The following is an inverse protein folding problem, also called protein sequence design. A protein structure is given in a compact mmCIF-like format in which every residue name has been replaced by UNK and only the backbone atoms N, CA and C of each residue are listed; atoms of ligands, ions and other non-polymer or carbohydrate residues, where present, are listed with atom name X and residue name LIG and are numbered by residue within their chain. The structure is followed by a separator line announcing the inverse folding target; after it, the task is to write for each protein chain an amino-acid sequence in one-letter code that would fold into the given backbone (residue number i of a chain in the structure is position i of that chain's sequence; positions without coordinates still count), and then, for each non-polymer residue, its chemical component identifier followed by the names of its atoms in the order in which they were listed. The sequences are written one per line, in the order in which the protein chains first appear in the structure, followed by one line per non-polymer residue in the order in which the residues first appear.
data_IF_258074410000
#
_entry.id   IF_258074410000
#
_cell.length_a   1.000
_cell.length_b   1.000
_cell.length_c   1.000
_cell.angle_alpha   90.00
_cell.angle_beta   90.00
_cell.angle_gamma   90.00
#
_symmetry.space_group_name_H-M   'P 1'
#
loop_
_entity.id
_entity.type
_entity.pdbx_description
1 polymer ?
#
# COMPACT_ATOMS: atom_id res chain seq x y z
N UNK A 1 -17.50 4.04 -25.43
CA UNK A 1 -16.49 4.23 -24.24
C UNK A 1 -16.63 4.46 -23.26
N UNK A 2 -16.19 3.85 -22.20
CA UNK A 2 -16.86 3.87 -20.85
C UNK A 2 -15.75 5.03 -20.59
N UNK A 3 -16.40 6.44 -20.01
CA UNK A 3 -16.04 7.64 -19.05
C UNK A 3 -15.65 7.30 -17.91
N UNK A 4 -14.21 7.37 -17.33
CA UNK A 4 -13.89 7.93 -15.79
C UNK A 4 -14.29 9.45 -16.06
N UNK A 5 -15.67 10.12 -14.41
CA UNK A 5 -15.84 11.23 -14.51
C UNK A 5 -15.18 12.11 -13.61
N UNK A 6 -14.04 12.23 -13.72
CA UNK A 6 -13.43 13.15 -13.52
C UNK A 6 -12.23 14.12 -13.77
N UNK A 7 -11.70 14.91 -14.21
CA UNK A 7 -11.06 15.76 -14.42
C UNK A 7 -9.92 15.99 -13.70
N UNK A 8 -8.99 15.76 -13.65
CA UNK A 8 -7.42 16.31 -13.33
C UNK A 8 -7.68 17.75 -12.96
N UNK A 9 -7.58 18.02 -11.25
CA UNK A 9 -7.42 19.49 -11.43
C UNK A 9 -6.04 19.86 -12.17
N UNK A 10 -5.76 21.25 -12.04
CA UNK A 10 -4.44 22.13 -12.57
C UNK A 10 -3.14 21.83 -11.95
N UNK A 11 -2.02 21.46 -12.72
CA UNK A 11 -0.90 21.50 -12.01
C UNK A 11 -0.55 22.65 -11.02
N UNK A 12 0.17 22.61 -9.81
CA UNK A 12 -0.04 23.44 -8.83
C UNK A 12 1.43 23.49 -8.20
N UNK A 13 2.02 24.61 -8.70
CA UNK A 13 3.24 24.38 -7.91
C UNK A 13 3.71 25.74 -7.50
N UNK A 14 4.90 25.68 -6.17
CA UNK A 14 4.78 26.66 -4.82
C UNK A 14 6.30 27.08 -5.44
N UNK A 15 6.77 28.60 -5.33
CA UNK A 15 8.06 29.12 -5.29
C UNK A 15 8.05 29.31 -3.44
N UNK A 16 7.29 29.06 -2.25
CA UNK A 16 7.38 30.08 -1.32
C UNK A 16 5.54 30.67 -1.10
N UNK A 17 5.93 30.39 0.10
CA UNK A 17 4.89 31.09 1.09
C UNK A 17 4.79 31.79 2.49
N UNK A 18 4.34 32.45 2.74
CA UNK A 18 4.55 33.13 4.44
C UNK A 18 3.47 34.26 4.46
N UNK A 19 3.35 34.24 6.45
CA UNK A 19 2.83 35.31 7.21
C UNK A 19 3.88 35.87 7.94
N UNK A 20 3.51 37.48 8.03
CA UNK A 20 4.28 37.63 8.78
C UNK A 20 3.79 39.12 9.08
N UNK A 21 4.00 39.67 10.42
CA UNK A 21 3.92 41.43 11.10
C UNK A 21 4.07 42.02 10.51
N UNK A 22 4.09 43.01 10.30
CA UNK A 22 4.63 44.50 10.05
C UNK A 22 6.04 44.55 10.51
N UNK A 23 5.90 43.94 11.81
CA UNK A 23 7.95 44.39 11.66
C UNK A 23 8.90 43.18 11.10
N UNK A 24 8.16 41.99 10.08
CA UNK A 24 8.49 41.31 9.46
C UNK A 24 9.05 40.14 9.65
N UNK A 25 8.62 39.91 11.18
CA UNK A 25 8.74 38.62 11.67
C UNK A 25 7.69 37.90 11.03
N UNK A 26 8.71 36.54 10.47
CA UNK A 26 7.30 35.36 10.61
C UNK A 26 7.04 34.53 11.13
N UNK A 27 5.40 34.51 10.81
CA UNK A 27 4.54 33.54 11.83
C UNK A 27 4.48 32.07 11.38
N UNK A 28 4.47 31.83 9.96
CA UNK A 28 4.31 30.59 9.39
C UNK A 28 5.28 30.93 8.27
N UNK A 29 6.04 30.16 7.70
CA UNK A 29 6.94 29.90 6.45
C UNK A 29 6.97 28.62 5.67
N UNK A 30 6.91 28.20 4.46
CA UNK A 30 6.99 27.57 3.60
C UNK A 30 8.38 26.88 3.37
N UNK A 31 8.99 27.34 4.06
CA UNK A 31 10.56 27.23 4.24
C UNK A 31 10.87 26.59 5.21
N UNK A 32 10.13 26.54 6.40
CA UNK A 32 10.32 25.98 7.69
C UNK A 32 9.34 24.69 7.56
N UNK A 33 8.35 24.51 7.04
CA UNK A 33 7.23 23.48 7.13
C UNK A 33 6.51 23.27 5.79
N UNK A 34 6.82 22.62 4.42
CA UNK A 34 5.48 22.96 3.57
C UNK A 34 3.80 21.85 4.20
N UNK A 35 3.98 22.05 5.13
CA UNK A 35 2.54 21.93 5.58
C UNK A 35 1.73 23.10 6.29
N UNK A 36 2.28 24.20 5.92
CA UNK A 36 2.02 25.74 6.71
C UNK A 36 1.31 25.74 5.14
N UNK A 37 1.33 25.51 3.95
CA UNK A 37 0.26 25.90 2.84
C UNK A 37 -0.96 25.11 2.58
N UNK A 38 -2.10 25.30 2.64
CA UNK A 38 -3.06 24.77 2.04
C UNK A 38 -2.48 24.34 0.50
N UNK A 39 -2.83 22.74 0.76
CA UNK A 39 -2.25 22.75 -0.74
C UNK A 39 -3.19 22.69 -1.86
N UNK A 40 -2.67 23.49 -2.92
CA UNK A 40 -3.52 23.84 -4.40
C UNK A 40 -4.80 25.47 -3.88
N UNK A 41 -3.27 25.80 -2.73
CA UNK A 41 -3.91 27.30 -2.55
C UNK A 41 -3.48 28.29 -3.76
N UNK A 42 -4.48 28.83 -4.56
CA UNK A 42 -4.29 30.01 -5.25
C UNK A 42 -3.19 31.30 -5.10
N UNK A 43 -2.53 31.60 -5.71
CA UNK A 43 -1.63 32.86 -5.72
C UNK A 43 -2.05 33.88 -4.88
N UNK A 44 -1.57 34.68 -3.99
CA UNK A 44 -1.74 35.64 -3.24
C UNK A 44 -0.86 36.29 -3.05
N UNK A 45 -0.72 37.50 -2.96
CA UNK A 45 -0.07 38.58 -2.19
C UNK A 45 -1.00 40.17 -1.79
N UNK A 46 -1.00 39.95 -0.47
CA UNK A 46 -2.00 41.14 0.13
C UNK A 46 -1.71 41.16 1.66
N UNK A 47 -2.06 42.54 1.82
CA UNK A 47 -2.25 42.65 3.76
C UNK A 47 -3.41 42.45 4.00
N UNK A 48 -3.71 42.32 5.31
CA UNK A 48 -5.12 41.56 6.29
C UNK A 48 -5.25 41.92 7.53
N UNK A 49 -6.21 42.59 7.83
CA UNK A 49 -6.33 42.38 9.31
C UNK A 49 -6.46 40.79 9.99
N UNK A 50 -5.99 41.04 11.04
CA UNK A 50 -5.46 39.59 11.75
C UNK A 50 -7.11 39.00 11.92
N UNK A 51 -8.06 39.79 12.18
CA UNK A 51 -9.40 38.75 12.09
C UNK A 51 -9.87 38.47 10.58
N UNK A 52 -9.86 39.15 9.76
CA UNK A 52 -9.93 38.46 8.47
C UNK A 52 -8.56 37.23 7.58
N UNK A 53 -7.57 37.57 8.57
CA UNK A 53 -6.41 36.17 8.46
C UNK A 53 -7.07 35.07 8.77
N UNK A 54 -7.16 35.18 10.12
CA UNK A 54 -7.88 33.82 11.06
C UNK A 54 -9.14 32.76 10.13
N UNK A 55 -9.70 33.38 9.56
CA UNK A 55 -10.31 32.86 8.11
C UNK A 55 -9.99 31.92 7.25
N UNK A 56 -8.75 32.30 7.23
CA UNK A 56 -8.34 31.36 6.24
C UNK A 56 -6.97 30.43 6.83
N UNK A 57 -6.52 30.76 8.09
CA UNK A 57 -5.88 29.45 9.25
C UNK A 57 -6.65 28.25 9.61
N UNK A 58 -6.17 27.40 9.41
CA UNK A 58 -6.43 25.88 10.22
C UNK A 58 -5.32 25.62 10.78
N UNK A 59 -5.89 25.13 12.12
CA UNK A 59 -5.39 24.73 13.14
C UNK A 59 -6.07 23.53 13.67
N UNK A 60 -5.09 22.98 14.85
CA UNK A 60 -5.81 21.30 15.44
C UNK A 60 -5.98 21.53 16.97
N UNK A 61 -7.34 22.08 17.63
CA UNK A 61 -7.30 22.79 19.30
C UNK A 61 -7.04 21.34 20.23
N UNK A 62 -7.41 20.19 19.43
CA UNK A 62 -7.03 19.14 20.34
C UNK A 62 -5.57 18.64 19.79
N UNK A 63 -4.55 19.38 19.25
CA UNK A 63 -3.46 18.84 19.22
C UNK A 63 -2.46 20.24 19.19
N UNK A 64 -2.45 21.51 19.81
CA UNK A 64 -2.18 22.57 19.20
C UNK A 64 -0.60 22.66 19.34
N UNK A 65 -0.24 21.87 19.25
CA UNK A 65 1.58 21.93 18.55
C UNK A 65 1.99 21.58 17.09
N UNK A 66 1.12 21.24 16.51
CA UNK A 66 0.96 20.29 15.13
C UNK A 66 0.11 21.08 14.19
N UNK A 67 0.72 21.17 13.15
CA UNK A 67 0.29 21.74 12.17
C UNK A 67 -0.61 20.85 11.12
N UNK A 68 -1.66 20.85 11.06
CA UNK A 68 -2.75 19.91 10.14
C UNK A 68 -2.00 19.65 8.44
N UNK A 69 -2.46 18.87 7.67
CA UNK A 69 -1.96 18.90 6.28
C UNK A 69 -3.98 18.84 5.81
N UNK A 70 -3.71 19.98 4.77
CA UNK A 70 -5.12 19.92 3.77
C UNK A 70 -4.57 20.46 2.56
N UNK A 71 -5.87 20.13 1.59
CA UNK A 71 -5.79 20.73 0.31
C UNK A 71 -6.78 21.06 -0.10
N UNK A 72 -7.46 22.11 -1.18
CA UNK A 72 -8.04 22.70 -1.90
C UNK A 72 -8.60 22.46 -3.25
N UNK A 73 -7.67 21.18 -3.83
CA UNK A 73 -7.64 20.67 -5.40
C UNK A 73 -8.27 21.39 -6.40
N UNK A 74 -9.64 21.89 -6.51
CA UNK A 74 -10.48 22.04 -7.38
C UNK A 74 -11.26 23.55 -6.97
N UNK A 75 -11.21 23.84 -5.37
CA UNK A 75 -11.63 25.05 -4.77
C UNK A 75 -11.11 26.08 -5.50
N UNK A 76 -11.43 27.29 -5.66
CA UNK A 76 -10.84 28.64 -5.58
C UNK A 76 -10.43 29.00 -4.61
N UNK A 77 -9.95 28.95 -3.75
CA UNK A 77 -9.59 29.07 -2.18
C UNK A 77 -7.95 29.58 -1.89
N UNK A 78 -7.47 30.14 -0.81
CA UNK A 78 -6.44 29.64 -0.36
C UNK A 78 -6.36 29.69 1.10
N UNK A 79 -5.39 29.02 1.65
CA UNK A 79 -5.29 29.09 3.19
C UNK A 79 -3.73 28.55 3.98
N UNK A 80 -3.30 28.69 4.86
CA UNK A 80 -2.26 28.63 5.73
C UNK A 80 -2.93 27.36 7.00
N UNK A 81 -2.06 26.55 7.04
CA UNK A 81 -1.94 25.19 7.90
C UNK A 81 -1.21 25.42 9.29
N UNK A 82 -1.39 26.03 10.44
CA UNK A 82 -0.61 26.71 11.43
C UNK A 82 -1.05 25.75 12.48
N UNK A 83 0.71 25.73 13.97
CA UNK A 83 0.01 25.66 15.03
C UNK A 83 -1.35 25.99 15.76
N UNK A 84 -2.03 25.29 16.57
CA UNK A 84 -2.87 26.04 17.57
C UNK A 84 -2.40 27.57 18.36
N UNK A 85 -0.88 27.18 18.66
CA UNK A 85 -0.18 28.07 19.36
C UNK A 85 0.25 29.41 18.40
N UNK A 86 0.70 29.26 17.11
CA UNK A 86 0.69 30.27 16.23
C UNK A 86 -0.46 31.01 15.93
N UNK A 87 -1.87 30.10 15.40
CA UNK A 87 -2.85 31.12 15.81
C UNK A 87 -3.25 31.63 16.71
N UNK A 88 -3.09 31.61 17.36
CA UNK A 88 -3.40 32.24 19.15
C UNK A 88 -2.39 33.47 19.12
N UNK A 89 -1.52 33.20 18.22
CA UNK A 89 -0.73 35.22 18.19
C UNK A 89 -1.48 35.96 17.68
N UNK A 90 -2.40 35.56 16.60
CA UNK A 90 -2.46 36.24 15.34
C UNK A 90 -3.80 37.38 16.69
N UNK A 91 -3.35 38.81 16.49
CA UNK A 91 -3.97 39.56 17.09
C UNK A 91 -5.06 40.30 16.02
N UNK A 92 -6.38 40.20 16.34
CA UNK A 92 -7.41 40.70 15.62
C UNK A 92 -7.42 42.19 14.83
N UNK A 93 -7.10 42.97 15.13
CA UNK A 93 -6.44 44.71 14.76
C UNK A 93 -5.28 44.77 14.28
N UNK A 94 -4.10 43.73 14.59
CA UNK A 94 -3.12 44.14 14.14
C UNK A 94 -3.20 43.34 12.40
N UNK A 95 -2.06 44.14 11.73
CA UNK A 95 -2.02 43.74 10.24
C UNK A 95 -0.56 42.73 10.20
N UNK A 96 -0.75 42.07 8.67
CA UNK A 96 -0.33 41.00 8.61
C UNK A 96 -0.19 40.78 6.87
N UNK A 97 1.06 40.84 6.41
CA UNK A 97 1.27 40.62 5.61
C UNK A 97 1.61 38.53 5.12
N UNK A 98 0.70 38.64 3.78
CA UNK A 98 0.29 37.63 3.60
C UNK A 98 0.94 37.07 2.35
N UNK A 99 1.59 36.15 1.52
CA UNK A 99 1.72 35.69 0.56
C UNK A 99 1.79 34.46 0.26
N UNK A 100 1.50 33.74 -0.96
CA UNK A 100 1.71 32.73 -1.59
C UNK A 100 2.12 32.71 -2.87
N UNK A 101 2.85 32.44 -2.98
CA UNK A 101 3.62 32.22 -4.70
C UNK A 101 3.75 30.85 -4.92
N UNK A 102 2.65 30.74 -6.06
CA UNK A 102 2.64 29.46 -6.49
C UNK A 102 1.64 29.95 -7.95
N UNK A 103 1.52 28.84 -8.60
CA UNK A 103 1.23 28.91 -10.24
C UNK A 103 0.05 27.52 -9.87
N UNK A 104 -1.19 27.94 -10.66
CA UNK A 104 -1.87 27.09 -11.25
C UNK A 104 -2.70 27.02 -12.59
N UNK A 105 -1.95 25.78 -13.46
CA UNK A 105 -1.73 25.63 -14.94
C UNK A 105 -2.12 24.61 -15.60
N UNK A 106 -2.51 24.32 -16.87
CA UNK A 106 -2.73 23.25 -17.57
C UNK A 106 -0.66 22.49 -17.55
N UNK A 107 -1.25 21.41 -17.14
CA UNK A 107 0.33 20.53 -16.96
C UNK A 107 -0.08 18.91 -16.61
N UNK A 108 0.42 18.67 -15.84
CA UNK A 108 0.74 17.22 -16.12
C UNK A 108 0.29 16.60 -14.54
N UNK A 109 -0.25 15.35 -14.44
CA UNK A 109 0.04 14.01 -13.27
C UNK A 109 0.97 13.37 -13.52
N UNK A 110 2.11 13.66 -12.67
CA UNK A 110 2.87 12.69 -12.92
C UNK A 110 2.96 11.73 -11.83
N UNK A 111 3.13 10.32 -12.19
CA UNK A 111 3.21 8.80 -11.92
C UNK A 111 4.62 8.45 -12.10
N UNK A 112 4.98 7.64 -10.90
CA UNK A 112 6.39 6.88 -11.34
C UNK A 112 5.72 5.32 -11.60
N UNK A 113 6.29 4.22 -12.49
CA UNK A 113 6.27 2.88 -12.94
C UNK A 113 7.10 1.93 -12.99
N UNK A 114 7.33 1.09 -12.40
CA UNK A 114 8.70 -0.11 -12.65
C UNK A 114 7.75 -1.33 -13.05
N UNK A 115 8.51 -1.72 -14.29
CA UNK A 115 7.84 -3.41 -14.58
C UNK A 115 9.33 -4.20 -14.51
N UNK A 116 8.95 -5.15 -13.23
CA UNK A 116 9.58 -6.23 -13.61
C UNK A 116 9.28 -7.16 -14.45
N UNK A 117 9.97 -7.84 -15.29
CA UNK A 117 9.06 -8.72 -16.28
C UNK A 117 9.26 -10.50 -16.01
N UNK A 118 8.24 -10.65 -15.96
CA UNK A 118 8.02 -12.76 -15.62
C UNK A 118 8.28 -13.36 -16.72
N UNK A 119 8.16 -14.57 -16.57
CA UNK A 119 7.73 -15.56 -17.44
C UNK A 119 6.20 -15.47 -18.14
N UNK A 120 5.89 -15.12 -17.40
CA UNK A 120 4.13 -14.79 -18.01
C UNK A 120 3.30 -13.52 -17.85
N UNK A 121 2.68 -13.16 -18.98
CA UNK A 121 1.50 -12.14 -19.28
C UNK A 121 0.68 -11.60 -18.32
N UNK A 122 0.74 -12.88 -16.81
CA UNK A 122 0.38 -12.20 -15.57
C UNK A 122 0.46 -11.16 -14.80
N UNK A 123 0.08 -10.13 -13.73
CA UNK A 123 0.84 -9.06 -13.44
C UNK A 123 0.45 -9.20 -12.25
N UNK A 124 1.19 -9.02 -11.41
CA UNK A 124 1.08 -8.40 -9.47
C UNK A 124 0.96 -6.94 -9.43
N UNK A 125 0.09 -6.06 -9.37
CA UNK A 125 0.35 -5.06 -8.84
C UNK A 125 0.49 -4.85 -7.55
N UNK A 126 1.74 -3.77 -7.50
CA UNK A 126 2.03 -3.82 -6.17
C UNK A 126 2.13 -2.02 -6.43
N UNK A 127 1.14 -1.50 -5.80
CA UNK A 127 0.52 -0.03 -6.00
C UNK A 127 0.73 0.82 -4.45
N UNK A 128 1.04 2.35 -4.69
CA UNK A 128 1.23 2.71 -2.84
C UNK A 128 1.15 4.66 -3.52
N UNK A 129 0.45 5.16 -2.72
CA UNK A 129 0.85 6.71 -3.46
C UNK A 129 1.88 7.83 -2.66
N UNK A 130 2.13 8.90 -3.87
CA UNK A 130 3.07 9.75 -3.49
C UNK A 130 2.48 10.91 -3.11
N UNK A 131 0.91 11.28 -2.80
CA UNK A 131 0.54 12.66 -2.67
C UNK A 131 0.52 13.55 -1.15
N UNK A 132 0.96 12.75 -0.70
CA UNK A 132 1.45 13.60 0.67
C UNK A 132 2.74 14.40 0.91
N UNK A 133 2.72 15.45 1.25
CA UNK A 133 4.07 16.14 1.64
C UNK A 133 4.61 15.66 2.91
N UNK A 134 5.68 15.42 3.11
CA UNK A 134 6.47 15.06 4.68
C UNK A 134 5.51 14.73 5.59
N UNK A 135 4.67 13.40 5.33
CA UNK A 135 3.90 13.00 6.43
C UNK A 135 4.62 11.16 6.18
N UNK A 136 4.95 10.45 7.05
CA UNK A 136 5.60 9.35 7.42
C UNK A 136 5.37 8.13 7.34
N UNK A 137 4.64 7.86 7.74
CA UNK A 137 3.30 6.54 7.91
C UNK A 137 2.39 6.86 6.91
N UNK A 138 1.53 8.20 6.55
CA UNK A 138 0.73 8.65 5.33
C UNK A 138 1.64 9.47 4.51
N UNK A 139 2.99 8.99 3.23
CA UNK A 139 2.73 7.67 2.78
C UNK A 139 4.30 7.09 2.43
N UNK A 140 5.52 7.71 3.11
CA UNK A 140 6.47 7.74 3.39
C UNK A 140 7.12 6.40 2.71
N UNK A 141 5.95 5.72 3.70
CA UNK A 141 6.49 4.15 4.72
C UNK A 141 6.18 3.59 4.04
N UNK A 142 5.25 3.50 2.71
CA UNK A 142 4.46 2.45 1.46
C UNK A 142 5.70 2.50 0.83
N UNK A 143 5.95 3.87 0.40
CA UNK A 143 6.83 4.13 -0.85
C UNK A 143 8.34 3.24 -0.71
N UNK A 144 8.70 3.87 0.62
CA UNK A 144 9.98 3.00 0.67
C UNK A 144 10.25 1.41 1.01
N UNK A 145 9.19 0.93 1.51
CA UNK A 145 8.81 -0.14 1.32
C UNK A 145 8.87 -1.06 -0.09
N UNK A 146 7.38 -0.23 -0.81
CA UNK A 146 7.54 -0.49 -2.10
C UNK A 146 9.14 -0.67 -3.17
N UNK A 147 9.84 0.25 -3.00
CA UNK A 147 11.13 0.34 -3.37
C UNK A 147 12.24 -0.56 -3.04
N UNK A 148 12.34 -0.79 -1.48
CA UNK A 148 13.26 -2.05 -1.41
C UNK A 148 12.40 -3.55 -1.96
N UNK A 149 11.39 -3.68 -1.94
CA UNK A 149 10.97 -4.26 -2.42
C UNK A 149 11.03 -4.70 -3.98
N UNK A 150 10.94 -3.50 -4.69
CA UNK A 150 11.23 -4.03 -5.99
C UNK A 150 12.58 -3.89 -6.58
N UNK A 151 13.62 -3.37 -5.21
CA UNK A 151 15.21 -3.42 -5.69
C UNK A 151 15.34 -5.10 -5.16
N UNK A 152 15.00 -5.66 -4.26
CA UNK A 152 15.10 -6.88 -4.23
C UNK A 152 14.45 -8.13 -5.27
N UNK A 153 13.31 -7.75 -5.50
CA UNK A 153 12.63 -8.95 -6.80
C UNK A 153 13.52 -8.33 -7.66
N UNK A 154 13.84 -7.22 -8.49
CA UNK A 154 14.77 -6.51 -10.08
C UNK A 154 16.25 -8.34 -9.75
N UNK A 155 16.36 -8.64 -8.46
CA UNK A 155 17.64 -9.72 -9.06
C UNK A 155 16.82 -11.25 -8.65
N UNK A 156 15.72 -11.71 -8.74
CA UNK A 156 15.14 -12.68 -9.17
C UNK A 156 14.66 -13.05 -10.44
N UNK A 157 14.57 -14.23 -10.35
CA UNK A 157 13.63 -14.75 -11.66
C UNK A 157 12.00 -14.99 -10.72
N UNK A 158 11.42 -14.42 -12.33
CA UNK A 158 10.00 -13.94 -11.58
C UNK A 158 9.51 -14.92 -12.58
N UNK A 159 7.97 -15.52 -11.95
CA UNK A 159 7.55 -16.37 -12.90
C UNK A 159 6.60 -15.07 -13.54
N UNK A 160 5.85 -14.24 -12.57
CA UNK A 160 4.35 -13.37 -13.46
C UNK A 160 5.37 -12.07 -13.01
N UNK A 161 4.72 -10.97 -14.24
CA UNK A 161 5.10 -9.62 -14.58
C UNK A 161 4.63 -8.78 -12.70
N UNK A 162 6.08 -8.18 -12.00
CA UNK A 162 5.38 -7.25 -11.59
C UNK A 162 5.39 -6.14 -11.64
N UNK A 163 4.47 -5.49 -11.14
CA UNK A 163 3.82 -3.97 -11.71
C UNK A 163 3.55 -2.87 -10.39
N UNK A 164 5.18 -2.77 -10.50
CA UNK A 164 5.03 -1.21 -8.85
C UNK A 164 4.78 0.17 -9.26
N UNK A 165 3.83 0.51 -8.84
CA UNK A 165 2.89 1.71 -9.49
C UNK A 165 2.85 2.66 -7.56
N UNK A 166 3.80 3.94 -8.31
CA UNK A 166 3.61 4.94 -7.46
C UNK A 166 2.91 5.93 -8.12
N UNK A 167 1.28 6.55 -7.40
CA UNK A 167 1.15 7.27 -7.73
C UNK A 167 0.26 8.48 -7.22
N UNK A 168 -0.02 9.88 -7.42
CA UNK A 168 -1.06 10.44 -6.54
C UNK A 168 -2.33 9.88 -5.84
N UNK A 169 -1.99 9.54 -4.42
CA UNK A 169 -3.72 9.20 -4.54
C UNK A 169 -5.04 9.79 -4.89
N UNK A 170 -5.70 8.58 -5.09
CA UNK A 170 -6.92 8.06 -6.01
C UNK A 170 -7.42 8.79 -7.67
N UNK A 171 -6.37 10.26 -7.68
CA UNK A 171 -6.42 10.71 -8.64
C UNK A 171 -5.86 9.61 -9.78
N UNK A 172 -4.25 9.72 -9.13
CA UNK A 172 -3.44 8.51 -9.89
C UNK A 172 -3.97 7.35 -10.47
N UNK A 173 -4.14 6.59 -9.60
CA UNK A 173 -4.78 5.19 -9.92
C UNK A 173 -6.29 5.31 -11.13
N UNK A 174 -7.00 6.61 -11.27
CA UNK A 174 -7.72 6.82 -11.90
C UNK A 174 -7.28 6.89 -13.65
N UNK A 175 -6.42 8.15 -13.34
CA UNK A 175 -5.41 7.92 -14.64
C UNK A 175 -4.85 6.84 -15.11
N UNK A 176 -3.69 6.12 -14.51
CA UNK A 176 -3.50 5.03 -14.83
C UNK A 176 -4.42 3.71 -15.21
N UNK A 177 -5.27 3.68 -14.82
CA UNK A 177 -6.37 2.77 -15.49
C UNK A 177 -6.78 3.58 -16.63
N UNK A 178 -7.43 4.57 -16.63
CA UNK A 178 -7.85 5.37 -18.10
C UNK A 178 -6.88 5.39 -19.17
N UNK A 179 -5.68 4.82 -19.31
CA UNK A 179 -4.35 5.00 -20.04
C UNK A 179 -4.44 3.50 -20.53
N UNK A 180 -4.23 2.96 -19.73
CA UNK A 180 -3.95 1.05 -19.40
C UNK A 180 -4.97 -0.11 -19.47
N UNK A 181 -6.58 0.42 -20.04
CA UNK A 181 -7.29 -0.32 -20.36
C UNK A 181 -6.81 -2.11 -20.79
N UNK A 182 -6.08 -2.00 -21.83
CA UNK A 182 -5.55 -3.16 -22.82
C UNK A 182 -4.90 -4.01 -21.96
N UNK A 183 -4.06 -3.83 -20.59
CA UNK A 183 -3.35 -4.54 -19.82
C UNK A 183 -3.91 -5.32 -18.65
N UNK A 184 -5.38 -4.47 -18.49
CA UNK A 184 -6.02 -4.76 -17.17
C UNK A 184 -6.36 -6.13 -16.92
N UNK A 185 -6.68 -6.48 -18.11
CA UNK A 185 -7.18 -8.20 -17.66
C UNK A 185 -5.77 -9.08 -17.37
N UNK A 186 -4.72 -8.36 -17.03
CA UNK A 186 -3.25 -9.45 -16.57
C UNK A 186 -3.04 -9.59 -15.47
N UNK A 187 -4.16 -8.44 -14.96
CA UNK A 187 -3.83 -8.34 -13.43
C UNK A 187 -4.28 -9.44 -12.63
N UNK A 188 -3.70 -10.59 -12.33
CA UNK A 188 -3.71 -11.52 -11.98
C UNK A 188 -4.34 -11.30 -10.03
N UNK A 189 -3.34 -10.17 -9.40
CA UNK A 189 -3.49 -9.94 -7.68
C UNK A 189 -2.88 -8.51 -7.82
N UNK A 190 -3.04 -7.84 -6.93
CA UNK A 190 -3.00 -6.94 -6.85
C UNK A 190 -2.72 -5.90 -5.13
N UNK A 191 -2.10 -5.31 -4.48
CA UNK A 191 -2.35 -4.75 -3.30
C UNK A 191 -1.57 -3.50 -3.58
N UNK A 192 -2.67 -2.62 -2.46
CA UNK A 192 -2.26 -1.12 -2.31
C UNK A 192 -1.39 -1.31 -0.74
N UNK A 193 -0.56 -0.53 -0.67
CA UNK A 193 0.53 -0.55 0.52
C UNK A 193 0.59 0.93 1.08
N UNK A 194 0.68 1.04 2.08
CA UNK A 194 0.28 2.25 2.71
C UNK A 194 -0.02 2.62 4.17
N UNK A 195 0.23 3.32 4.98
CA UNK A 195 0.19 3.37 6.54
C UNK A 195 0.88 1.84 7.03
N UNK A 196 2.36 1.73 6.93
CA UNK A 196 2.57 0.35 7.27
C UNK A 196 3.48 0.78 8.07
N UNK A 197 4.26 1.53 8.89
CA UNK A 197 5.31 2.18 9.39
C UNK A 197 4.89 2.29 11.01
N UNK A 198 3.96 2.40 11.46
CA UNK A 198 3.48 2.94 12.93
C UNK A 198 3.11 1.16 13.59
N UNK A 199 2.96 1.12 14.89
CA UNK A 199 3.31 -0.51 15.40
C UNK A 199 2.20 -1.10 15.48
N UNK A 200 0.82 -0.62 15.11
CA UNK A 200 -0.28 -0.95 15.14
C UNK A 200 -0.29 -2.61 14.10
N UNK A 201 -1.35 -3.42 14.62
CA UNK A 201 -1.21 -4.71 13.80
C UNK A 201 -1.42 -4.53 12.34
N UNK A 202 -0.92 -5.23 11.63
CA UNK A 202 -1.01 -5.90 10.38
C UNK A 202 -2.47 -6.22 9.99
N UNK A 203 -2.90 -5.42 8.98
CA UNK A 203 -4.28 -5.22 8.57
C UNK A 203 -4.66 -5.38 7.17
N UNK A 204 -5.70 -6.01 6.90
CA UNK A 204 -5.67 -6.11 4.83
C UNK A 204 -6.91 -6.07 4.86
N UNK A 205 -7.25 -5.34 3.93
CA UNK A 205 -8.64 -4.96 3.66
C UNK A 205 -8.69 -5.56 2.02
N UNK A 206 -9.73 -6.42 2.32
CA UNK A 206 -10.24 -7.50 1.03
C UNK A 206 -10.53 -6.53 -0.38
N UNK A 207 -10.33 -7.50 -1.29
CA UNK A 207 -10.63 -6.52 -2.96
C UNK A 207 -12.28 -6.62 -2.82
N UNK A 208 -13.12 -5.56 -3.67
CA UNK A 208 -14.80 -5.41 -4.09
C UNK A 208 -14.93 -7.23 -3.60
N UNK A 209 -14.37 -8.27 -4.85
CA UNK A 209 -14.76 -10.00 -4.63
C UNK A 209 -14.95 -10.85 -3.49
N UNK A 210 -13.75 -10.03 -2.51
CA UNK A 210 -13.85 -10.56 -1.13
C UNK A 210 -13.03 -12.18 -1.20
N UNK A 211 -12.93 -12.87 -2.26
CA UNK A 211 -12.58 -13.94 -2.34
C UNK A 211 -11.69 -14.78 -3.60
N UNK A 212 -11.08 -13.42 -3.79
CA UNK A 212 -9.93 -13.60 -5.00
C UNK A 212 -8.96 -13.78 -4.65
N UNK A 213 -7.87 -14.80 -5.17
CA UNK A 213 -6.51 -15.26 -4.97
C UNK A 213 -5.89 -14.39 -4.40
N UNK A 214 -5.70 -12.79 -4.61
CA UNK A 214 -4.25 -12.02 -3.52
C UNK A 214 -5.62 -12.40 -2.29
N UNK A 215 -6.74 -11.98 -1.95
CA UNK A 215 -7.86 -11.88 -0.52
C UNK A 215 -7.50 -13.23 0.12
N UNK A 216 -7.43 -14.78 -0.21
CA UNK A 216 -6.93 -15.75 0.20
C UNK A 216 -5.52 -15.79 0.22
N UNK A 217 -4.12 -15.51 0.06
CA UNK A 217 -3.29 -15.55 -0.02
C UNK A 217 -2.86 -14.43 1.26
N UNK A 218 -3.54 -13.18 0.97
CA UNK A 218 -3.35 -12.29 1.79
C UNK A 218 -3.94 -12.91 3.95
N UNK A 219 -4.89 -13.29 3.48
CA UNK A 219 -5.46 -13.90 4.52
C UNK A 219 -4.39 -15.15 5.34
N UNK A 220 -4.35 -15.62 4.59
CA UNK A 220 -3.05 -17.16 4.74
C UNK A 220 -2.13 -16.55 5.33
N UNK A 221 -1.31 -15.30 4.53
CA UNK A 221 0.00 -14.96 4.94
C UNK A 221 -0.08 -14.43 6.64
N UNK A 222 -1.09 -13.52 6.71
CA UNK A 222 -1.13 -13.13 8.04
C UNK A 222 -1.49 -13.81 9.30
N UNK A 223 -2.23 -14.39 9.18
CA UNK A 223 -2.80 -15.91 9.94
C UNK A 223 -1.70 -16.18 10.17
N UNK A 224 -0.87 -16.81 9.83
CA UNK A 224 0.68 -17.39 10.15
C UNK A 224 1.50 -16.41 10.90
N UNK A 225 1.61 -15.09 10.19
CA UNK A 225 2.45 -14.14 11.18
C UNK A 225 2.09 -14.06 12.61
N UNK A 226 0.63 -13.20 12.85
CA UNK A 226 0.60 -13.07 13.94
C UNK A 226 -0.97 -13.22 14.15
N UNK A 227 -1.74 -13.86 15.16
CA UNK A 227 -2.53 -13.81 15.57
C UNK A 227 -3.49 -12.19 15.84
N UNK A 228 -2.56 -11.28 15.95
CA UNK A 228 -3.48 -9.98 16.32
C UNK A 228 -3.52 -9.34 14.33
N UNK A 229 -2.94 -10.21 13.79
CA UNK A 229 -3.28 -9.42 12.18
C UNK A 229 -4.60 -9.48 12.34
N UNK A 230 -5.48 -8.67 11.49
CA UNK A 230 -6.56 -8.44 10.83
C UNK A 230 -6.87 -8.24 9.72
N UNK A 231 -8.02 -9.12 8.83
CA UNK A 231 -8.80 -8.72 7.73
C UNK A 231 -10.09 -8.53 7.93
N UNK A 232 -10.14 -7.37 7.01
CA UNK A 232 -11.45 -7.08 6.85
C UNK A 232 -12.09 -7.16 5.66
N UNK A 233 -13.25 -7.03 5.43
CA UNK A 233 -14.41 -6.85 4.14
C UNK A 233 -13.74 -5.76 3.58
N UNK A 234 -14.80 -5.68 2.20
CA UNK A 234 -14.44 -4.60 1.31
C UNK A 234 -15.41 -3.34 1.97
N UNK A 235 -14.04 -2.24 2.13
CA UNK A 235 -15.46 -0.96 2.06
C UNK A 235 -14.85 0.30 0.99
N UNK A 236 -15.87 0.86 0.20
CA UNK A 236 -15.81 1.02 -0.57
C UNK A 236 -15.23 2.89 -0.21
N UNK A 237 -14.23 3.06 0.64
CA UNK A 237 -13.61 4.19 1.48
C UNK A 237 -12.52 3.92 1.84
N UNK A 238 -11.53 4.88 1.86
CA UNK A 238 -9.79 4.60 2.25
C UNK A 238 -9.14 4.86 1.58
N UNK A 239 -8.43 4.03 1.08
CA UNK A 239 -6.96 4.37 0.09
C UNK A 239 -7.27 3.99 -1.55
N UNK A 240 -6.49 3.64 -2.65
CA UNK A 240 -6.61 3.92 -3.95
C UNK A 240 -7.46 2.34 -4.36
N UNK A 241 -7.36 1.09 -3.37
CA UNK A 241 -8.33 0.11 -3.92
C UNK A 241 -9.31 0.14 -4.02
N UNK A 242 -10.10 0.79 -3.71
CA UNK A 242 -11.07 1.27 -3.67
C UNK A 242 -11.53 2.02 -5.21
N UNK A 243 -10.65 2.25 -6.27
CA UNK A 243 -10.81 2.98 -7.60
C UNK A 243 -10.21 1.72 -8.80
N UNK A 244 -9.30 0.91 -8.05
CA UNK A 244 -9.09 -0.36 -9.04
C UNK A 244 -10.29 -1.72 -8.77
N UNK A 245 -10.93 -1.28 -7.54
CA UNK A 245 -11.81 -2.45 -6.93
C UNK A 245 -13.28 -1.79 -7.78
N UNK A 246 -13.41 -0.42 -8.32
CA UNK A 246 -14.42 0.79 -9.01
C UNK A 246 -15.34 -0.65 -9.44
N UNK A 247 -16.61 -0.79 -10.33
CA UNK A 247 -17.51 -1.81 -10.80
C UNK A 247 -17.33 -1.96 -12.42
N UNK A 248 -16.82 -0.90 -12.74
CA UNK A 248 -16.42 -0.85 -13.96
C UNK A 248 -14.90 -1.39 -14.21
N UNK A 249 -13.91 -1.60 -13.41
CA UNK A 249 -12.51 -2.25 -13.65
C UNK A 249 -12.66 -3.60 -12.86
N UNK A 250 -13.07 -3.34 -11.62
CA UNK A 250 -13.84 -4.84 -10.99
C UNK A 250 -12.06 -5.57 -10.50
N UNK A 251 -10.96 -4.94 -10.48
CA UNK A 251 -9.38 -5.86 -10.36
C UNK A 251 -9.17 -6.48 -8.76
N UNK A 252 -8.72 -7.21 -8.79
CA UNK A 252 -8.08 -8.36 -8.00
C UNK A 252 -7.47 -7.31 -6.61
N UNK A 253 -7.97 -6.38 -6.17
CA UNK A 253 -6.76 -5.35 -5.81
C UNK A 253 -7.07 -5.19 -3.99
N UNK A 254 -6.63 -5.44 -2.90
CA UNK A 254 -6.63 -5.48 -1.90
C UNK A 254 -5.58 -4.13 -1.01
N UNK A 255 -6.20 -4.32 0.06
CA UNK A 255 -5.12 -2.78 0.67
C UNK A 255 -4.17 -3.65 1.77
N UNK A 256 -3.12 -3.12 2.33
CA UNK A 256 -2.05 -3.44 3.39
C UNK A 256 -1.60 -2.40 4.02
N UNK A 257 -2.25 -2.38 4.91
CA UNK A 257 -2.12 -1.13 6.13
C UNK A 257 -1.28 -1.91 7.24
N UNK A 258 -0.85 -1.26 8.26
CA UNK A 258 -1.15 -1.28 9.96
C UNK A 258 -2.27 -0.49 10.77
N UNK A 259 -1.93 0.81 10.86
CA UNK A 259 -3.16 1.41 11.49
C UNK A 259 -3.54 2.36 9.96
N UNK A 260 -5.36 2.23 9.60
CA UNK A 260 -5.85 2.75 8.43
C UNK A 260 -5.52 4.12 8.37
N UNK A 261 -6.39 4.79 7.38
CA UNK A 261 -6.26 5.74 7.30
C UNK A 261 -7.17 6.60 7.87
N UNK A 262 -7.10 7.31 9.10
CA UNK A 262 -7.96 8.60 9.69
C UNK A 262 -8.20 7.42 11.16
N UNK A 263 -7.57 6.49 11.23
CA UNK A 263 -7.14 5.76 12.36
C UNK A 263 -6.30 5.88 13.35
N UNK A 264 -5.30 6.93 13.60
CA UNK A 264 -4.16 7.13 14.43
C UNK A 264 -4.24 8.80 14.42
N UNK A 265 -3.87 8.82 16.07
CA UNK A 265 -4.32 10.16 15.74
C UNK A 265 -3.08 10.99 15.16
N UNK A 266 -1.78 11.17 14.74
CA UNK A 266 -0.89 11.95 13.87
C UNK A 266 -1.79 12.25 12.44
N UNK A 267 -2.41 11.53 12.24
CA UNK A 267 -2.81 11.21 10.87
C UNK A 267 -3.19 12.20 10.26
N UNK A 268 -2.65 13.21 9.14
CA UNK A 268 -2.96 14.40 8.36
C UNK A 268 -2.59 15.58 9.28
N UNK A 269 -1.45 15.75 10.00
CA UNK A 269 -0.70 16.35 11.07
C UNK A 269 1.43 16.18 10.53
N UNK A 270 1.54 17.06 10.91
CA UNK A 270 2.78 17.50 11.38
C UNK A 270 3.67 16.11 12.32
N UNK A 271 2.81 15.79 13.57
CA UNK A 271 3.06 14.52 14.33
C UNK A 271 3.22 13.01 13.32
N UNK A 272 2.35 13.32 12.19
CA UNK A 272 2.89 12.04 11.50
C UNK A 272 4.33 12.46 10.83
N UNK A 273 5.14 12.03 11.89
CA UNK A 273 7.14 11.96 11.54
C UNK A 273 7.78 11.00 11.89
N UNK A 274 9.17 10.88 11.78
CA UNK A 274 9.98 9.76 12.25
C UNK A 274 9.47 8.91 13.40
N UNK A 275 8.90 9.73 14.00
CA UNK A 275 9.42 9.46 15.85
C UNK A 275 7.88 8.15 15.80
N UNK A 276 6.98 8.60 14.76
CA UNK A 276 5.69 7.25 14.80
C UNK A 276 6.71 6.24 14.17
N UNK A 277 7.72 5.87 13.01
CA UNK A 277 7.84 5.10 12.56
C UNK A 277 8.97 4.09 13.44
N UNK A 278 8.85 2.72 12.89
CA UNK A 278 9.84 1.93 13.76
C UNK A 278 10.13 1.11 12.58
N UNK A 279 11.52 1.11 13.11
CA UNK A 279 12.51 -0.13 12.27
C UNK A 279 11.59 -1.78 11.95
N UNK A 280 11.20 -1.75 13.30
CA UNK A 280 10.51 -3.45 13.41
C UNK A 280 9.45 -3.56 12.86
N UNK A 281 8.21 -2.37 12.85
CA UNK A 281 7.21 -2.40 11.71
C UNK A 281 7.40 -2.45 10.62
N UNK A 282 8.37 -1.86 9.78
CA UNK A 282 8.25 -1.45 8.86
C UNK A 282 8.91 -2.82 7.96
N UNK A 283 10.20 -3.67 8.85
CA UNK A 283 10.95 -4.56 8.38
C UNK A 283 9.52 -5.64 8.46
N UNK A 284 9.06 -6.04 9.54
CA UNK A 284 7.34 -6.62 9.40
C UNK A 284 6.54 -6.78 8.49
N UNK A 285 6.50 -5.73 8.35
CA UNK A 285 5.90 -4.78 6.56
C UNK A 285 6.14 -5.47 5.94
N UNK A 286 7.46 -5.28 5.33
CA UNK A 286 8.11 -5.70 4.00
C UNK A 286 8.34 -7.36 4.25
N UNK A 287 8.79 -8.10 5.51
CA UNK A 287 8.36 -9.19 5.40
C UNK A 287 7.26 -10.01 5.11
N UNK A 288 6.17 -9.48 5.26
CA UNK A 288 4.42 -9.36 4.94
C UNK A 288 4.69 -9.37 3.77
N UNK A 289 4.94 -8.52 2.36
CA UNK A 289 4.59 -8.42 1.52
C UNK A 289 5.56 -9.16 0.73
N UNK A 290 6.95 -9.40 1.23
CA UNK A 290 7.56 -10.55 0.50
C UNK A 290 6.78 -12.33 0.38
N UNK A 291 6.26 -12.40 1.89
CA UNK A 291 6.15 -13.66 2.03
C UNK A 291 4.41 -13.66 1.03
N UNK A 292 3.86 -12.64 0.89
CA UNK A 292 2.64 -12.73 0.10
C UNK A 292 3.04 -12.36 -1.36
N UNK A 293 3.71 -12.08 -2.10
CA UNK A 293 4.63 -12.23 -3.13
C UNK A 293 5.05 -13.08 -3.73
N UNK A 294 5.81 -13.86 -2.83
CA UNK A 294 6.54 -15.28 -2.83
C UNK A 294 5.63 -16.32 -3.01
N UNK A 295 3.99 -15.94 -2.25
CA UNK A 295 3.07 -17.24 -2.21
C UNK A 295 2.57 -17.18 -3.41
N UNK A 296 2.12 -15.50 -4.36
CA UNK A 296 1.62 -15.53 -5.26
C UNK A 296 1.99 -15.90 -6.32
N UNK A 297 3.47 -15.81 -6.55
CA UNK A 297 4.51 -16.01 -7.74
C UNK A 297 4.27 -18.01 -7.67
N UNK A 298 4.33 -18.47 -6.41
CA UNK A 298 4.41 -19.81 -6.25
C UNK A 298 3.02 -20.83 -6.22
N UNK A 299 2.09 -20.11 -6.43
CA UNK A 299 0.69 -20.82 -6.39
C UNK A 299 0.00 -21.21 -7.44
N UNK A 300 0.59 -22.72 -7.59
CA UNK A 300 -0.10 -23.30 -9.08
C UNK A 300 -1.02 -24.35 -8.33
N UNK A 301 -1.30 -25.20 -9.70
CA UNK A 301 -2.33 -26.43 -9.86
C UNK A 301 -1.14 -27.01 -10.25
N UNK A 302 -1.60 -28.26 -10.00
CA UNK A 302 -0.56 -29.63 -10.45
C UNK A 302 -1.19 -30.62 -10.57
N UNK A 303 -0.56 -31.47 -11.27
CA UNK A 303 -1.54 -33.01 -11.77
C UNK A 303 -0.20 -34.23 -11.32
N UNK A 304 -1.32 -35.06 -10.25
CA UNK A 304 -0.21 -36.14 -10.20
C UNK A 304 0.22 -36.93 -11.29
N UNK A 305 1.12 -37.46 -11.44
CA UNK A 305 1.32 -38.50 -12.46
C UNK A 305 1.38 -40.30 -11.99
N UNK A 306 0.64 -40.32 -10.59
CA UNK A 306 0.76 -41.54 -10.20
C UNK A 306 -0.75 -41.46 -9.61
N UNK A 307 -1.71 -40.97 -10.23
CA UNK A 307 -2.93 -41.01 -9.21
C UNK A 307 -3.64 -41.95 -8.64
N UNK A 308 -2.90 -43.08 -8.55
CA UNK A 308 -3.87 -44.44 -7.90
C UNK A 308 -2.89 -44.71 -6.94
N UNK A 309 -3.51 -44.53 -5.85
CA UNK A 309 -2.74 -44.29 -4.50
C UNK A 309 -1.63 -43.92 -4.21
N UNK A 310 -0.61 -44.09 -3.05
CA UNK A 310 0.04 -43.24 -2.86
C UNK A 310 1.41 -44.12 -3.28
N UNK A 311 2.53 -43.26 -4.12
CA UNK A 311 3.92 -43.78 -4.61
C UNK A 311 4.82 -44.05 -3.51
N UNK A 312 5.71 -44.84 -4.08
CA UNK A 312 6.70 -45.33 -3.46
C UNK A 312 7.87 -43.97 -3.47
N UNK A 313 7.80 -42.94 -2.12
CA UNK A 313 8.38 -42.27 -1.71
C UNK A 313 9.69 -42.11 -1.18
N UNK A 314 9.58 -43.57 -0.45
CA UNK A 314 10.75 -44.01 -0.44
C UNK A 314 12.13 -44.42 -1.19
N UNK A 315 12.20 -44.80 -2.40
CA UNK A 315 12.52 -45.43 -3.66
C UNK A 315 12.83 -43.89 -4.09
N UNK A 316 12.37 -42.52 -3.88
CA UNK A 316 12.57 -41.50 -4.84
C UNK A 316 13.76 -40.66 -3.22
N UNK A 317 13.94 -41.11 -2.29
CA UNK A 317 14.76 -40.11 -1.11
C UNK A 317 13.80 -39.30 -0.20
N UNK A 318 11.99 -39.02 -1.03
CA UNK A 318 11.34 -38.53 0.09
C UNK A 318 10.81 -38.89 0.84
N UNK A 319 10.85 -39.90 1.52
CA UNK A 319 10.27 -40.60 2.67
C UNK A 319 11.68 -40.79 3.42
N UNK A 320 11.62 -39.60 4.69
CA UNK A 320 12.70 -40.42 5.75
C UNK A 320 11.88 -41.08 6.81
N UNK A 321 12.90 -42.00 7.32
CA UNK A 321 11.93 -42.95 8.45
C UNK A 321 11.87 -42.04 9.51
N UNK A 322 10.43 -41.92 10.20
CA UNK A 322 9.99 -41.18 11.23
C UNK A 322 10.50 -41.77 12.33
N UNK A 323 11.76 -41.56 13.39
CA UNK A 323 12.16 -42.16 14.19
C UNK A 323 11.47 -41.34 15.60
N UNK A 324 10.68 -42.03 16.49
CA UNK A 324 10.47 -41.40 17.54
C UNK A 324 11.45 -40.14 18.12
N UNK A 325 11.16 -38.84 18.22
CA UNK A 325 11.80 -37.88 18.27
C UNK A 325 12.21 -36.84 17.08
N UNK A 326 11.52 -37.21 16.15
CA UNK A 326 11.97 -36.41 14.68
C UNK A 326 11.65 -35.21 15.29
N UNK A 327 12.39 -33.80 14.27
CA UNK A 327 11.64 -32.37 14.59
C UNK A 327 10.09 -32.31 13.81
N UNK A 328 9.38 -31.45 14.43
CA UNK A 328 7.98 -31.15 14.21
C UNK A 328 8.20 -30.43 12.87
N UNK A 329 9.10 -30.15 12.36
CA UNK A 329 9.44 -29.37 10.57
C UNK A 329 9.62 -30.54 9.71
N UNK A 330 9.86 -31.47 10.15
CA UNK A 330 10.03 -32.51 9.50
C UNK A 330 9.12 -33.58 9.11
N UNK A 331 8.26 -33.79 10.28
CA UNK A 331 6.48 -34.38 10.20
C UNK A 331 5.67 -33.58 9.61
N UNK A 332 5.59 -32.04 9.53
CA UNK A 332 5.32 -31.09 8.96
C UNK A 332 5.27 -31.52 7.55
N UNK A 333 6.43 -31.81 7.14
CA UNK A 333 7.17 -31.80 5.18
C UNK A 333 6.55 -32.83 4.87
N UNK A 334 6.70 -34.32 5.55
CA UNK A 334 6.12 -35.45 5.44
C UNK A 334 4.73 -35.53 5.04
N UNK A 335 3.59 -34.65 5.82
CA UNK A 335 2.62 -34.63 5.68
C UNK A 335 1.72 -33.67 4.74
N UNK A 336 2.91 -32.60 4.18
CA UNK A 336 2.28 -31.74 2.89
C UNK A 336 2.80 -32.51 1.91
N UNK A 337 3.81 -33.43 2.01
CA UNK A 337 3.76 -34.27 0.55
C UNK A 337 2.57 -35.27 0.16
N UNK A 338 2.23 -35.88 1.18
CA UNK A 338 1.17 -36.00 1.21
C UNK A 338 -0.62 -35.93 0.60
N UNK A 339 -0.40 -34.28 1.31
CA UNK A 339 -1.30 -33.48 0.89
C UNK A 339 -1.52 -32.82 -0.59
N UNK A 340 -0.39 -32.69 -1.04
CA UNK A 340 0.07 -32.25 -1.93
C UNK A 340 0.01 -33.37 -3.40
N UNK A 341 0.22 -34.57 -3.28
CA UNK A 341 0.31 -35.74 -3.93
C UNK A 341 -1.66 -35.86 -4.04
N UNK A 342 -2.30 -35.84 -2.79
CA UNK A 342 -4.09 -35.89 -2.93
C UNK A 342 -4.77 -35.10 -3.58
N UNK A 343 -3.89 -33.64 -3.20
CA UNK A 343 -5.24 -33.06 -4.17
C UNK A 343 -4.51 -32.76 -5.72
N UNK A 344 -3.28 -33.22 -6.35
CA UNK A 344 -2.89 -32.97 -7.41
C UNK A 344 -3.89 -33.68 -8.07
N UNK A 345 -5.29 -32.65 -8.36
CA UNK A 345 -6.42 -33.67 -9.74
C UNK A 345 -6.05 -32.52 -11.01
N UNK A 346 -5.47 -31.46 -10.35
CA UNK A 346 -5.70 -29.85 -11.70
C UNK A 346 -6.48 -28.98 -11.16
N UNK A 347 -7.63 -29.62 -10.20
CA UNK A 347 -8.65 -28.35 -9.76
C UNK A 347 -8.27 -27.59 -8.57
N UNK A 348 -6.91 -27.68 -7.75
CA UNK A 348 -7.03 -26.81 -6.27
C UNK A 348 -4.82 -26.64 -6.71
N UNK A 349 -4.98 -25.56 -6.51
CA UNK A 349 -3.79 -24.58 -6.19
C UNK A 349 -2.83 -25.30 -4.62
N UNK A 350 -2.08 -25.12 -4.50
CA UNK A 350 -1.32 -24.89 -3.77
C UNK A 350 -1.54 -23.98 -2.25
N UNK A 351 -2.33 -23.33 -2.53
CA UNK A 351 -3.43 -22.33 -1.33
C UNK A 351 -3.79 -23.01 -0.97
N UNK A 352 -5.15 -23.18 -2.04
CA UNK A 352 -5.78 -24.55 -1.28
C UNK A 352 -5.55 -25.55 -0.97
N UNK A 353 -4.71 -26.32 -0.83
CA UNK A 353 -4.07 -27.33 0.03
C UNK A 353 -3.66 -26.69 0.83
N UNK A 354 -2.77 -25.49 1.06
CA UNK A 354 -2.41 -24.87 2.24
C UNK A 354 -3.50 -25.03 3.38
N UNK A 355 -4.47 -24.13 3.34
CA UNK A 355 -5.63 -24.07 3.48
C UNK A 355 -6.76 -25.17 4.68
N UNK A 356 -6.46 -26.15 3.34
CA UNK A 356 -7.02 -27.50 4.05
C UNK A 356 -6.48 -28.44 4.88
N UNK A 357 -5.10 -28.33 4.33
CA UNK A 357 -3.87 -29.09 5.11
C UNK A 357 -3.79 -28.07 7.20
N UNK A 358 -4.04 -27.24 6.99
CA UNK A 358 -4.11 -25.96 7.92
C UNK A 358 -2.14 -25.96 8.33
N UNK A 359 -1.16 -26.50 6.67
CA UNK A 359 -0.10 -25.78 6.80
C UNK A 359 0.79 -24.76 6.39
N UNK A 360 1.99 -24.17 7.01
CA UNK A 360 2.35 -23.10 6.13
C UNK A 360 2.84 -23.47 4.89
N UNK A 361 1.92 -22.20 3.55
CA UNK A 361 2.59 -22.19 2.36
C UNK A 361 3.59 -22.49 1.82
N UNK A 362 4.46 -21.81 2.89
CA UNK A 362 6.41 -22.30 2.35
C UNK A 362 6.40 -23.90 2.26
N UNK A 363 5.71 -24.32 3.47
CA UNK A 363 6.11 -26.32 3.28
C UNK A 363 5.50 -26.83 2.50
N UNK A 364 4.14 -26.39 1.62
CA UNK A 364 3.11 -26.96 1.01
C UNK A 364 4.35 -26.82 -0.19
N UNK A 365 4.29 -25.77 -0.58
CA UNK A 365 5.51 -24.66 -1.81
C UNK A 365 6.84 -25.80 -1.99
N UNK A 366 7.78 -26.38 -0.38
CA UNK A 366 8.36 -26.78 -0.38
C UNK A 366 7.96 -28.16 -0.99
N UNK A 367 7.06 -28.89 -0.60
CA UNK A 367 6.94 -30.50 -1.00
C UNK A 367 6.52 -30.77 -2.65
N UNK A 368 5.85 -29.53 -2.89
CA UNK A 368 5.42 -29.57 -4.13
C UNK A 368 6.85 -29.39 -5.15
N UNK A 369 7.81 -28.75 -4.84
CA UNK A 369 8.99 -28.96 -5.66
C UNK A 369 9.66 -30.18 -5.57
N UNK A 370 9.85 -30.65 -4.67
CA UNK A 370 10.48 -32.11 -4.32
C UNK A 370 9.66 -33.25 -5.06
N UNK A 371 8.56 -33.25 -5.30
CA UNK A 371 7.80 -33.91 -6.01
C UNK A 371 7.83 -33.41 -7.35
N UNK A 372 7.71 -32.69 -7.74
CA UNK A 372 8.23 -31.96 -8.93
C UNK A 372 9.48 -32.61 -9.65
N UNK A 373 10.38 -32.44 -8.79
CA UNK A 373 11.76 -32.83 -8.98
C UNK A 373 11.94 -34.18 -8.72
N UNK A 374 11.08 -35.45 -8.24
CA UNK A 374 11.05 -36.52 -8.44
C UNK A 374 10.08 -37.04 -9.54
N UNK A 375 9.53 -36.21 -10.48
CA UNK A 375 8.80 -36.68 -11.42
C UNK A 375 7.51 -37.32 -10.71
N UNK A 376 6.64 -36.82 -9.68
CA UNK A 376 5.34 -37.22 -9.45
C UNK A 376 4.29 -36.25 -9.80
N UNK A 377 4.57 -34.56 -10.09
CA UNK A 377 3.75 -33.72 -10.69
C UNK A 377 4.33 -33.51 -11.62
N UNK A 378 3.36 -32.62 -12.27
CA UNK A 378 2.89 -31.82 -13.67
C UNK A 378 2.58 -30.45 -13.76
#
# INVERSE_FOLDING_TARGET
MRRIDWTAPAEWNISGAWISDVGGRRIADYADSNLHVVGYSKPIRTRLRGGELLEHLHSLPEDPDSIPYRTAYWADTWGFCVTDRQRAEIVPDAEYDVVIDATLEDGSLTYGEAVLEGESDEEILLSTYICHPSLANDNVSGIALLAVLGRDLAGRRLRRTHRLLFSPGTLGPLAWLSRNREHLERIHAGVVVACVGDDGPLRYKRSRAGDTVVDQAAAHVLRQRSPAAIVDDFLPWGGDERQFCSPGFDLPVGALTRTPHGLFPEYHSSADNLDLITPESLGDSLATVHELVDLLERNRTYISRAPYGEPQLGRRGLYREVSAGAPRAHEAFQRALLWVLNQADGSRSLLDTAERSALPFSIVAAAADALVEAGLLE
#
